data_IF_376098896181
#
_entry.id   IF_376098896181
#
_cell.length_a   1.000
_cell.length_b   1.000
_cell.length_c   1.000
_cell.angle_alpha   90.00
_cell.angle_beta   90.00
_cell.angle_gamma   90.00
#
_symmetry.space_group_name_H-M   'P 1'
#
loop_
_entity.id
_entity.type
_entity.pdbx_description
1 polymer ?
#
# COMPACT_ATOMS: atom_id res chain seq x y z
N UNK A 1 21.42 35.28 -6.65
CA UNK A 1 21.17 34.16 -6.54
C UNK A 1 20.27 33.79 -7.38
N UNK A 2 20.64 32.83 -8.03
CA UNK A 2 19.69 32.24 -8.82
C UNK A 2 17.81 31.74 -8.29
N UNK A 3 17.28 31.80 -8.72
CA UNK A 3 15.62 31.19 -7.57
C UNK A 3 16.24 30.44 -8.25
N UNK A 4 16.09 29.06 -6.78
CA UNK A 4 15.65 27.99 -6.91
C UNK A 4 14.70 27.69 -7.71
N UNK A 5 14.49 27.07 -9.05
CA UNK A 5 13.60 26.18 -9.44
C UNK A 5 13.18 24.89 -8.63
N UNK A 6 12.20 25.16 -8.01
CA UNK A 6 11.35 23.75 -7.37
C UNK A 6 10.95 22.99 -8.58
N UNK A 7 10.76 21.83 -8.66
CA UNK A 7 10.09 21.01 -9.16
C UNK A 7 8.87 20.93 -9.06
N UNK A 8 7.93 21.14 -9.87
CA UNK A 8 6.67 21.22 -9.87
C UNK A 8 6.00 19.66 -9.26
N UNK A 9 5.26 19.66 -8.35
CA UNK A 9 4.66 18.18 -8.15
C UNK A 9 3.58 18.00 -8.04
N UNK A 10 2.40 17.41 -8.95
CA UNK A 10 1.09 17.12 -8.51
C UNK A 10 0.86 15.92 -8.89
N UNK A 11 0.23 15.58 -7.32
CA UNK A 11 0.20 14.13 -7.29
C UNK A 11 -1.73 13.66 -8.03
N UNK A 12 -2.26 14.42 -8.48
CA UNK A 12 -3.42 14.44 -9.15
C UNK A 12 -4.70 14.17 -7.89
N UNK A 13 -4.64 13.72 -7.07
CA UNK A 13 -5.23 13.39 -5.38
C UNK A 13 -6.92 13.15 -5.98
N UNK A 14 -7.58 12.23 -5.87
CA UNK A 14 -8.96 12.11 -6.33
C UNK A 14 -9.13 11.82 -7.96
N UNK A 15 -7.92 11.81 -8.82
CA UNK A 15 -8.37 12.20 -9.99
C UNK A 15 -9.09 10.84 -10.50
N UNK A 16 -8.76 9.77 -9.81
CA UNK A 16 -9.75 8.19 -10.08
C UNK A 16 -10.68 8.53 -9.02
N UNK A 17 -11.93 7.97 -9.87
CA UNK A 17 -13.31 7.68 -8.90
C UNK A 17 -12.79 6.78 -8.19
N UNK A 18 -12.13 5.35 -8.43
CA UNK A 18 -11.94 4.73 -7.06
C UNK A 18 -11.17 5.18 -5.99
N UNK A 19 -10.49 6.11 -6.12
CA UNK A 19 -9.40 6.41 -4.81
C UNK A 19 -11.08 7.29 -3.87
N UNK A 20 -11.73 7.95 -4.30
CA UNK A 20 -12.80 8.28 -3.71
C UNK A 20 -13.81 7.49 -2.77
N UNK A 21 -14.48 6.56 -3.82
CA UNK A 21 -14.76 5.34 -3.56
C UNK A 21 -14.48 4.92 -2.31
N UNK A 22 -13.20 4.19 -2.60
CA UNK A 22 -11.91 3.55 -1.56
C UNK A 22 -12.48 4.35 -0.26
N UNK A 23 -12.05 5.53 -0.19
CA UNK A 23 -12.12 6.10 1.17
C UNK A 23 -13.52 6.61 1.47
N UNK A 24 -14.53 6.56 0.65
CA UNK A 24 -15.85 6.61 1.66
C UNK A 24 -15.99 5.47 2.09
N UNK A 25 -15.61 4.68 1.49
CA UNK A 25 -16.04 3.16 2.33
C UNK A 25 -15.47 2.97 2.85
N UNK A 26 -13.95 3.13 3.33
CA UNK A 26 -13.32 3.11 4.42
C UNK A 26 -14.05 3.77 5.96
N UNK A 27 -13.98 4.90 5.52
CA UNK A 27 -14.64 5.77 6.80
C UNK A 27 -16.17 5.32 7.09
N UNK A 28 -16.77 4.90 6.12
CA UNK A 28 -17.95 3.94 6.36
C UNK A 28 -17.61 2.61 7.21
N UNK A 29 -16.75 1.76 6.81
CA UNK A 29 -16.24 0.80 7.49
C UNK A 29 -15.82 1.03 8.91
N UNK A 30 -14.49 2.18 9.05
CA UNK A 30 -14.57 2.77 10.36
C UNK A 30 -15.83 2.89 11.86
N UNK A 31 -16.46 3.82 10.85
CA UNK A 31 -17.86 3.74 11.57
C UNK A 31 -18.33 2.40 12.45
N UNK A 32 -18.36 1.39 11.44
CA UNK A 32 -19.25 0.07 11.74
C UNK A 32 -18.10 -0.35 12.71
N UNK A 33 -17.14 -0.24 12.19
CA UNK A 33 -16.00 -1.09 13.75
C UNK A 33 -16.20 -0.53 15.07
N UNK A 34 -16.19 1.32 15.08
CA UNK A 34 -16.48 1.58 16.65
C UNK A 34 -17.05 1.53 17.06
N UNK A 35 -18.95 1.02 16.69
CA UNK A 35 -19.76 0.71 17.37
C UNK A 35 -19.69 -0.29 17.71
N UNK A 36 -19.05 -1.37 17.32
CA UNK A 36 -18.76 -2.74 17.30
C UNK A 36 -18.55 -2.78 18.61
N UNK A 37 -18.64 -4.19 19.10
CA UNK A 37 -18.38 -4.32 20.57
C UNK A 37 -16.44 -5.09 20.51
N UNK A 38 -15.84 -5.31 21.25
CA UNK A 38 -15.76 -4.01 22.83
C UNK A 38 -15.33 -2.73 22.50
N UNK A 39 -15.68 -2.08 21.05
CA UNK A 39 -14.95 -0.46 21.01
C UNK A 39 -16.00 -0.15 21.65
N UNK A 40 -17.58 -0.11 20.96
CA UNK A 40 -18.11 0.47 21.62
C UNK A 40 -18.32 1.16 22.90
N UNK A 41 -17.51 0.31 23.82
CA UNK A 41 -17.36 0.77 25.56
C UNK A 41 -16.25 1.71 25.87
N UNK A 42 -15.79 2.38 24.49
CA UNK A 42 -15.11 3.13 24.56
C UNK A 42 -15.02 4.00 23.47
N UNK A 43 -16.22 3.90 22.88
CA UNK A 43 -16.31 5.23 22.26
C UNK A 43 -16.90 6.50 22.24
N UNK A 44 -16.29 7.55 22.38
CA UNK A 44 -16.85 8.78 23.03
C UNK A 44 -17.57 9.96 21.67
N UNK A 45 -18.08 9.09 20.41
CA UNK A 45 -18.28 10.02 19.48
C UNK A 45 -17.59 9.93 18.42
N UNK A 46 -17.69 10.82 17.52
CA UNK A 46 -16.94 11.14 16.12
C UNK A 46 -16.52 12.75 16.01
N UNK A 47 -15.09 13.09 15.56
CA UNK A 47 -15.19 14.42 16.22
C UNK A 47 -14.84 14.60 14.07
N UNK A 48 -14.46 13.55 13.64
CA UNK A 48 -14.36 13.50 12.18
C UNK A 48 -14.36 12.94 10.95
N UNK A 49 -14.87 13.06 10.21
CA UNK A 49 -15.80 14.05 9.42
C UNK A 49 -17.20 14.57 10.19
N UNK A 50 -17.39 13.69 11.40
CA UNK A 50 -18.51 14.29 12.46
C UNK A 50 -19.57 13.28 11.75
N UNK A 51 -20.58 13.01 13.05
CA UNK A 51 -21.39 11.47 12.83
C UNK A 51 -22.89 12.91 12.05
N UNK A 52 -23.09 13.66 11.52
CA UNK A 52 -23.89 14.68 10.45
C UNK A 52 -23.44 14.60 9.16
N UNK A 53 -22.58 13.97 8.56
CA UNK A 53 -22.15 13.50 7.37
C UNK A 53 -22.38 11.92 7.03
N UNK A 54 -23.61 11.79 6.32
CA UNK A 54 -24.26 10.19 6.58
C UNK A 54 -24.09 9.59 5.18
N UNK A 55 -24.31 10.50 4.44
CA UNK A 55 -24.30 10.15 3.12
C UNK A 55 -22.69 10.53 2.44
N UNK A 56 -22.68 9.50 1.05
CA UNK A 56 -21.40 9.93 0.26
C UNK A 56 -21.31 10.79 -0.32
N UNK A 57 -22.07 11.68 -0.99
CA UNK A 57 -21.93 12.77 -1.30
C UNK A 57 -21.32 13.83 0.11
N UNK A 58 -21.67 14.05 1.04
CA UNK A 58 -21.34 14.82 2.34
C UNK A 58 -20.06 14.27 2.76
N UNK A 59 -19.13 12.95 2.63
CA UNK A 59 -17.86 12.41 3.16
C UNK A 59 -17.05 12.74 1.92
N UNK A 60 -17.53 12.20 1.06
CA UNK A 60 -16.59 12.90 -0.54
C UNK A 60 -16.48 14.51 -0.43
N UNK A 61 -17.63 15.40 -0.49
CA UNK A 61 -17.21 16.69 0.10
C UNK A 61 -16.51 16.69 1.40
N UNK A 62 -16.30 16.51 2.64
CA UNK A 62 -15.73 16.66 3.42
C UNK A 62 -14.04 16.34 2.85
N UNK A 63 -14.00 14.54 2.36
CA UNK A 63 -12.69 14.48 2.01
C UNK A 63 -11.74 15.44 0.86
N UNK A 64 -12.35 16.04 0.17
CA UNK A 64 -11.74 17.14 -0.74
C UNK A 64 -11.07 18.08 -0.10
N UNK A 65 -11.98 18.50 0.99
CA UNK A 65 -11.19 19.23 1.54
C UNK A 65 -10.44 19.41 2.85
N UNK A 66 -9.59 17.98 2.98
CA UNK A 66 -8.68 17.64 4.14
C UNK A 66 -7.54 16.66 3.69
N UNK A 67 -7.78 16.38 2.24
CA UNK A 67 -6.44 15.47 1.48
C UNK A 67 -4.82 15.95 2.28
N UNK A 68 -4.36 15.12 2.03
CA UNK A 68 -3.03 15.27 2.62
C UNK A 68 -2.16 13.55 2.32
N UNK A 69 -1.02 13.74 2.18
CA UNK A 69 -0.14 12.84 1.50
C UNK A 69 0.14 11.88 3.22
N UNK A 70 0.45 10.55 2.66
CA UNK A 70 0.75 9.75 3.61
C UNK A 70 1.87 9.70 3.41
N UNK A 71 3.11 10.81 2.43
CA UNK A 71 4.55 10.70 2.26
C UNK A 71 4.42 9.27 1.92
N UNK A 72 3.95 8.44 0.60
CA UNK A 72 4.26 7.49 0.24
C UNK A 72 4.71 7.63 -1.18
N UNK A 73 5.01 8.58 -1.87
CA UNK A 73 5.32 8.99 -3.05
C UNK A 73 6.09 8.07 -4.23
N UNK A 74 5.60 6.94 -5.21
CA UNK A 74 6.67 6.37 -5.89
C UNK A 74 5.78 6.14 -7.51
N UNK A 75 6.82 5.72 -8.15
CA UNK A 75 6.55 5.58 -9.68
C UNK A 75 6.82 6.68 -10.55
N UNK A 76 7.78 7.49 -10.09
CA UNK A 76 7.81 8.39 -10.92
C UNK A 76 8.85 8.23 -12.14
N UNK A 77 9.24 6.96 -11.89
CA UNK A 77 10.68 6.49 -12.41
C UNK A 77 10.56 5.00 -13.05
N UNK A 78 8.87 4.39 -12.64
CA UNK A 78 8.64 3.22 -12.75
C UNK A 78 9.66 1.87 -13.16
N UNK A 79 10.04 1.15 -12.57
CA UNK A 79 10.49 -0.09 -13.36
C UNK A 79 9.45 -1.08 -13.93
N UNK A 80 9.46 -0.59 -15.37
CA UNK A 80 8.32 -1.74 -15.70
C UNK A 80 8.56 -1.68 -17.64
N UNK A 81 7.99 -2.87 -18.12
CA UNK A 81 8.21 -3.00 -19.64
C UNK A 81 8.36 -1.63 -20.53
N UNK A 82 8.74 -1.18 -21.38
CA UNK A 82 9.26 0.68 -21.84
C UNK A 82 7.57 0.32 -22.84
N UNK A 83 7.64 -0.50 -23.19
CA UNK A 83 6.64 -0.75 -24.20
C UNK A 83 5.06 -0.45 -23.42
N UNK A 84 5.03 -0.69 -21.62
CA UNK A 84 4.12 0.12 -20.46
C UNK A 84 4.41 1.46 -20.20
N UNK A 85 5.23 1.65 -20.78
CA UNK A 85 5.26 3.36 -20.32
C UNK A 85 6.96 3.31 -19.24
N UNK A 86 7.28 2.56 -19.08
CA UNK A 86 8.52 1.80 -17.90
C UNK A 86 9.93 2.76 -18.52
N UNK A 87 10.01 3.34 -17.27
CA UNK A 87 11.65 3.98 -17.71
C UNK A 87 12.91 3.34 -17.27
N UNK A 88 12.73 2.53 -16.38
CA UNK A 88 13.61 1.68 -15.65
C UNK A 88 13.89 0.23 -15.65
N UNK A 89 14.81 -0.52 -16.27
CA UNK A 89 14.86 -2.27 -16.28
C UNK A 89 15.08 -3.14 -15.02
N UNK A 90 14.53 -4.24 -15.21
CA UNK A 90 15.30 -4.85 -14.10
C UNK A 90 16.47 -5.21 -13.42
N UNK A 91 17.61 -4.44 -13.76
CA UNK A 91 18.74 -4.02 -13.54
C UNK A 91 19.10 -3.01 -13.27
N UNK A 92 17.74 -2.21 -12.45
CA UNK A 92 17.89 -1.12 -11.77
C UNK A 92 17.85 0.27 -13.14
N UNK A 93 18.64 -0.06 -14.77
CA UNK A 93 19.19 0.77 -15.52
C UNK A 93 18.09 1.71 -16.42
N UNK A 94 18.55 2.71 -16.67
CA UNK A 94 17.38 3.92 -17.36
C UNK A 94 17.68 3.45 -18.82
N UNK A 95 16.36 3.19 -19.42
CA UNK A 95 16.43 3.14 -20.80
C UNK A 95 17.16 3.77 -21.91
N UNK A 96 17.71 3.95 -22.86
CA UNK A 96 18.46 4.54 -23.28
C UNK A 96 19.83 4.94 -22.90
N UNK A 97 20.11 4.89 -21.99
CA UNK A 97 21.29 4.98 -21.31
C UNK A 97 21.87 4.10 -21.36
N UNK A 98 23.55 4.62 -21.23
CA UNK A 98 24.96 3.55 -21.15
C UNK A 98 25.27 3.09 -19.64
N UNK A 99 25.03 3.88 -18.75
CA UNK A 99 24.99 3.30 -17.94
C UNK A 99 24.72 4.31 -16.09
N UNK A 100 23.52 4.32 -16.62
CA UNK A 100 22.71 5.50 -15.18
C UNK A 100 21.54 4.09 -15.04
N UNK A 101 21.50 4.23 -13.45
CA UNK A 101 20.78 3.54 -12.74
C UNK A 101 20.23 4.28 -11.37
N UNK A 102 19.26 4.12 -11.39
CA UNK A 102 18.22 4.47 -9.96
C UNK A 102 17.59 3.61 -9.30
N UNK A 103 17.85 4.02 -7.81
CA UNK A 103 17.78 3.01 -6.71
C UNK A 103 17.04 3.41 -5.43
N UNK A 104 15.65 4.05 -5.82
CA UNK A 104 14.79 4.41 -4.77
C UNK A 104 13.31 4.19 -5.17
N UNK A 105 12.54 4.91 -4.36
CA UNK A 105 11.27 4.63 -4.05
C UNK A 105 10.67 5.66 -5.62
N UNK A 106 10.90 5.65 -6.78
CA UNK A 106 10.43 6.47 -7.99
C UNK A 106 10.84 4.68 -8.52
N UNK A 107 11.39 3.95 -8.34
CA UNK A 107 11.23 3.10 -9.37
C UNK A 107 10.17 2.27 -8.76
N UNK A 108 9.15 2.51 -8.14
CA UNK A 108 8.45 1.23 -7.56
C UNK A 108 7.13 1.58 -8.42
N UNK A 109 6.41 0.24 -9.39
CA UNK A 109 5.53 0.88 -10.26
C UNK A 109 4.38 1.14 -9.79
N UNK A 110 4.02 0.47 -8.75
CA UNK A 110 3.16 0.32 -7.86
C UNK A 110 2.42 0.55 -6.55
N UNK A 111 1.96 1.50 -5.30
CA UNK A 111 2.38 1.33 -4.88
C UNK A 111 2.08 0.13 -3.82
N UNK A 112 2.88 0.21 -2.32
CA UNK A 112 2.77 -0.94 -2.07
C UNK A 112 1.61 -0.72 -0.58
N UNK A 113 1.04 -2.18 -0.37
CA UNK A 113 0.11 -1.97 1.26
C UNK A 113 0.78 -1.78 2.40
N UNK A 114 2.04 -1.31 2.51
CA UNK A 114 2.80 -1.12 3.98
C UNK A 114 3.72 0.25 3.64
N UNK A 115 3.96 0.59 4.63
CA UNK A 115 4.83 2.08 4.85
C UNK A 115 6.39 1.47 3.89
N UNK A 116 7.35 2.72 3.30
CA UNK A 116 7.78 2.12 2.05
C UNK A 116 9.18 1.94 2.63
N UNK A 117 9.29 2.70 3.74
CA UNK A 117 10.94 2.16 4.45
C UNK A 117 11.36 1.20 4.10
N UNK A 118 11.00 0.05 4.93
CA UNK A 118 11.54 -1.22 4.41
C UNK A 118 11.62 -1.68 2.86
N UNK A 119 10.72 -0.59 2.25
CA UNK A 119 10.74 -1.41 0.45
C UNK A 119 11.98 -0.54 -0.07
N UNK A 120 12.11 0.67 -0.02
CA UNK A 120 13.42 1.24 -0.02
C UNK A 120 14.65 0.72 0.31
N UNK A 121 15.09 0.68 1.65
CA UNK A 121 15.92 -0.11 2.04
C UNK A 121 16.22 -1.43 1.38
N UNK A 122 15.51 -2.65 0.69
CA UNK A 122 15.28 -3.47 -0.21
C UNK A 122 15.83 -3.19 -1.23
N UNK A 123 15.25 -2.03 -2.34
CA UNK A 123 15.70 -1.77 -3.10
C UNK A 123 17.61 -1.36 -3.24
N UNK A 124 18.06 -0.63 -2.26
CA UNK A 124 19.07 -0.26 -2.02
C UNK A 124 19.94 -1.49 -1.32
N UNK A 125 19.88 -2.54 -0.68
CA UNK A 125 20.90 -3.34 -0.17
C UNK A 125 20.50 -4.29 -1.60
N UNK A 126 19.83 -4.65 -2.44
CA UNK A 126 19.56 -5.10 -3.85
C UNK A 126 19.89 -5.27 -5.60
N UNK A 127 20.54 -4.71 -5.62
CA UNK A 127 20.74 -3.96 -6.71
C UNK A 127 19.96 -4.65 -8.18
N UNK A 128 19.52 -5.84 -8.15
CA UNK A 128 18.58 -6.98 -9.27
C UNK A 128 17.41 -7.29 -8.65
N UNK A 129 16.47 -7.10 -9.36
CA UNK A 129 14.67 -7.86 -9.20
C UNK A 129 14.94 -8.79 -10.10
N UNK A 130 14.23 -9.84 -9.43
CA UNK A 130 13.59 -11.23 -10.11
C UNK A 130 12.06 -10.97 -9.71
N UNK A 131 10.99 -10.84 -10.66
CA UNK A 131 9.86 -11.32 -10.51
C UNK A 131 9.70 -12.39 -9.13
N UNK A 132 10.30 -13.44 -8.96
CA UNK A 132 10.17 -14.77 -8.12
C UNK A 132 10.17 -14.14 -6.61
N UNK A 133 9.95 -12.88 -6.45
CA UNK A 133 9.12 -12.72 -4.94
C UNK A 133 7.59 -13.49 -4.83
N UNK A 134 6.99 -13.30 -5.66
CA UNK A 134 5.82 -14.31 -6.31
C UNK A 134 5.80 -15.72 -5.48
N UNK A 135 6.68 -16.76 -6.30
CA UNK A 135 7.02 -17.76 -5.79
C UNK A 135 7.90 -18.19 -4.37
N UNK A 136 8.45 -17.06 -3.77
CA UNK A 136 9.13 -16.80 -2.53
C UNK A 136 8.20 -16.79 -1.44
N UNK A 137 6.79 -16.31 -1.77
CA UNK A 137 5.30 -16.17 -1.15
C UNK A 137 4.67 -17.20 -0.52
N UNK A 138 4.42 -17.91 -1.97
CA UNK A 138 3.78 -18.96 -2.39
C UNK A 138 4.26 -19.95 -1.53
N UNK A 139 5.19 -20.22 -1.35
CA UNK A 139 6.33 -21.29 -0.50
C UNK A 139 6.15 -20.95 0.96
N UNK A 140 6.04 -19.90 1.03
CA UNK A 140 5.84 -19.82 2.68
C UNK A 140 4.02 -19.52 3.03
N UNK A 141 3.22 -19.35 2.37
CA UNK A 141 1.85 -20.07 2.27
C UNK A 141 1.47 -21.37 2.26
N UNK A 142 2.33 -22.21 1.54
CA UNK A 142 2.11 -23.84 1.13
C UNK A 142 3.27 -24.27 2.40
N UNK A 143 3.96 -23.67 3.23
CA UNK A 143 4.35 -23.87 4.44
C UNK A 143 4.27 -23.96 5.72
N UNK A 144 3.09 -22.97 5.79
CA UNK A 144 2.58 -22.31 6.71
C UNK A 144 0.50 -22.92 6.84
N UNK A 145 -0.07 -23.25 5.80
CA UNK A 145 -1.03 -24.26 5.38
C UNK A 145 -0.97 -25.55 5.51
N UNK A 146 0.03 -25.86 6.55
CA UNK A 146 0.21 -27.27 6.75
C UNK A 146 -0.59 -27.47 8.36
N UNK A 147 -0.87 -26.03 8.95
CA UNK A 147 -1.03 -26.09 10.53
C UNK A 147 -2.76 -25.25 10.39
N UNK A 148 -3.73 -26.66 10.46
CA UNK A 148 -4.99 -26.43 10.62
C UNK A 148 -5.72 -25.26 11.27
N UNK A 149 -4.83 -24.82 12.99
CA UNK A 149 -5.40 -24.24 13.73
C UNK A 149 -4.77 -23.08 13.83
N UNK A 150 -3.82 -22.06 12.74
CA UNK A 150 -3.52 -20.82 12.68
C UNK A 150 -4.60 -20.00 11.99
N UNK A 151 -5.23 -18.84 13.43
CA UNK A 151 -6.32 -17.76 12.56
C UNK A 151 -5.89 -16.62 11.92
N UNK A 152 -4.68 -16.48 12.15
CA UNK A 152 -4.50 -14.68 11.65
C UNK A 152 -2.60 -14.71 11.62
N UNK A 153 -1.94 -14.38 10.81
CA UNK A 153 -0.65 -13.68 10.72
C UNK A 153 0.08 -12.52 11.44
N UNK A 154 0.24 -12.10 12.15
CA UNK A 154 0.49 -10.72 12.20
C UNK A 154 2.00 -10.36 12.48
N UNK A 155 2.77 -9.83 11.59
CA UNK A 155 4.57 -9.92 11.26
C UNK A 155 4.65 -8.20 10.89
N UNK A 156 5.70 -7.60 11.97
CA UNK A 156 6.02 -6.49 12.34
C UNK A 156 7.55 -6.40 11.99
N UNK A 157 8.06 -5.92 11.76
CA UNK A 157 9.67 -5.81 11.46
C UNK A 157 10.38 -4.78 13.01
N UNK A 158 11.12 -5.12 13.76
CA UNK A 158 11.84 -4.85 14.75
C UNK A 158 13.69 -5.20 14.00
N UNK A 159 14.39 -3.91 14.02
CA UNK A 159 15.37 -4.51 14.02
C UNK A 159 16.13 -5.30 15.10
N UNK A 160 16.40 -5.89 15.37
CA UNK A 160 17.16 -6.82 16.41
C UNK A 160 18.54 -7.00 15.79
N UNK A 161 19.49 -6.46 16.17
CA UNK A 161 21.18 -6.69 15.52
C UNK A 161 21.24 -7.92 16.33
N UNK A 162 21.80 -8.87 15.41
CA UNK A 162 22.39 -10.35 15.13
C UNK A 162 22.04 -11.41 15.06
N UNK A 163 22.40 -12.06 13.99
CA UNK A 163 22.42 -13.45 14.22
C UNK A 163 21.19 -14.62 13.44
N UNK A 164 20.18 -14.27 13.29
CA UNK A 164 19.04 -15.42 12.17
C UNK A 164 18.27 -14.26 11.17
N UNK A 165 18.34 -15.84 9.99
CA UNK A 165 17.45 -15.28 8.52
C UNK A 165 16.32 -15.11 9.47
N UNK A 166 16.14 -14.41 9.47
CA UNK A 166 14.21 -13.49 9.44
C UNK A 166 13.80 -13.28 8.26
N UNK A 167 13.37 -13.88 7.22
CA UNK A 167 12.78 -13.27 6.07
C UNK A 167 11.15 -13.17 6.23
N UNK A 168 11.20 -11.63 6.50
CA UNK A 168 9.52 -11.37 7.29
C UNK A 168 8.81 -10.12 6.65
N UNK A 169 7.66 -10.68 5.26
CA UNK A 169 6.73 -9.53 5.15
C UNK A 169 5.35 -10.10 4.98
N UNK A 170 4.83 -10.90 5.96
CA UNK A 170 4.01 -11.86 6.42
C UNK A 170 2.22 -10.83 6.19
N UNK A 171 2.03 -9.84 6.80
CA UNK A 171 0.81 -9.33 7.23
C UNK A 171 -0.03 -9.20 6.45
N UNK A 172 -0.05 -8.25 5.27
CA UNK A 172 -0.85 -7.51 4.84
C UNK A 172 -1.50 -8.11 3.59
N UNK A 173 -0.94 -8.91 2.75
CA UNK A 173 -1.28 -9.56 1.96
C UNK A 173 -2.01 -11.06 2.20
N UNK A 174 -2.11 -11.26 3.45
CA UNK A 174 -3.05 -12.35 3.63
C UNK A 174 -4.71 -12.02 4.01
N UNK A 175 -4.83 -10.14 4.48
CA UNK A 175 -6.05 -9.92 5.02
C UNK A 175 -6.52 -9.95 3.78
N UNK A 176 -6.23 -9.79 2.27
CA UNK A 176 -7.15 -8.95 1.29
C UNK A 176 -7.39 -10.76 0.22
N UNK A 177 -6.72 -11.85 0.64
CA UNK A 177 -6.99 -12.90 -0.17
C UNK A 177 -8.33 -13.99 0.91
N UNK A 178 -8.66 -13.33 2.57
CA UNK A 178 -9.00 -14.55 3.22
C UNK A 178 -10.70 -13.00 3.07
N UNK A 179 -10.36 -12.05 3.26
CA UNK A 179 -11.82 -10.65 2.26
C UNK A 179 -12.18 -11.47 1.23
N UNK A 180 -11.32 -11.89 0.40
CA UNK A 180 -11.62 -11.59 -1.27
C UNK A 180 -12.59 -13.10 -1.19
N UNK A 181 -11.77 -14.20 -0.80
CA UNK A 181 -12.30 -15.33 -0.84
C UNK A 181 -13.59 -15.51 -0.12
N UNK A 182 -13.78 -14.65 0.73
CA UNK A 182 -15.40 -14.35 1.60
C UNK A 182 -16.47 -13.67 0.00
N UNK A 183 -15.78 -12.94 -0.58
CA UNK A 183 -16.64 -12.00 -1.03
C UNK A 183 -16.90 -12.56 -2.94
N UNK A 184 -16.27 -13.63 -3.39
CA UNK A 184 -16.60 -14.33 -4.52
C UNK A 184 -18.31 -14.86 -4.98
N UNK A 185 -18.96 -14.25 -3.89
CA UNK A 185 -20.70 -14.19 -4.39
C UNK A 185 -21.29 -12.83 -4.81
N UNK A 186 -20.56 -11.83 -4.95
CA UNK A 186 -20.30 -10.90 -6.41
C UNK A 186 -19.12 -10.42 -6.74
N UNK A 187 -19.14 -9.81 -8.14
CA UNK A 187 -18.70 -9.46 -9.43
C UNK A 187 -17.53 -8.01 -9.09
N UNK A 188 -17.09 -8.37 -7.96
CA UNK A 188 -15.78 -7.13 -7.49
C UNK A 188 -14.63 -7.45 -6.79
N UNK A 189 -13.42 -7.07 -8.15
CA UNK A 189 -12.06 -7.70 -6.90
C UNK A 189 -12.32 -5.82 -6.38
N UNK A 190 -11.58 -5.97 -5.31
CA UNK A 190 -11.34 -5.11 -4.02
C UNK A 190 -9.99 -5.48 -3.07
N UNK A 191 -8.76 -4.33 -4.04
CA UNK A 191 -7.38 -4.58 -3.24
C UNK A 191 -8.13 -3.42 -2.44
N UNK A 192 -7.91 -3.58 -0.61
CA UNK A 192 -7.60 -2.23 -0.29
C UNK A 192 -6.98 -1.66 0.51
N UNK A 193 -6.00 -0.86 -0.13
CA UNK A 193 -5.09 0.01 1.35
C UNK A 193 -5.80 0.75 1.87
N UNK A 194 -5.98 -0.03 2.99
CA UNK A 194 -6.43 0.38 4.76
C UNK A 194 -5.27 1.48 4.90
N UNK A 195 -5.08 2.69 4.48
CA UNK A 195 -4.42 3.75 5.36
C UNK A 195 -5.44 4.94 5.79
N UNK A 196 -4.93 5.08 7.18
CA UNK A 196 -4.99 6.06 7.96
C UNK A 196 -3.80 6.88 8.38
#
# INVERSE_FOLDING_TARGET
MPSKLLAAVDPAYWAHPLDVAAQVGGIKLARRMLVAPPLDSIYAGEFEPGANKTTDADIERWLRGVVASDNHEVGSLSMMPQSLGGVIDTSLKVYGTANVRVADASIIPFPVSAHLSSTVYMIGERPTWSTNLLDQYIDTINASSKYDNMFAYNVRNEVLTSGTNAAPFIKTAVCDIKAYLACIAPSALVAHPMLI
#
